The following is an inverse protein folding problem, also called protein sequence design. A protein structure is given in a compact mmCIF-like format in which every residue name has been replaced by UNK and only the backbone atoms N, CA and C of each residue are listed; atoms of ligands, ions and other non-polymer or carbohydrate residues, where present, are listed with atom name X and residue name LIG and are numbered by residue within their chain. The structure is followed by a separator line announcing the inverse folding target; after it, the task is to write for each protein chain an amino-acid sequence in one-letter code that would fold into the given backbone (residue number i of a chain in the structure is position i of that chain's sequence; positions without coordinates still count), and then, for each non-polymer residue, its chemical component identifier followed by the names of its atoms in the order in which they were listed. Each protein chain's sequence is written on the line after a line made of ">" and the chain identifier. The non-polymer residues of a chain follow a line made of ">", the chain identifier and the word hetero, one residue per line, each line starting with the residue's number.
data_IF_498085425613
#
_entry.id   IF_498085425613
#
_cell.length_a   1.000
_cell.length_b   1.000
_cell.length_c   1.000
_cell.angle_alpha   90.00
_cell.angle_beta   90.00
_cell.angle_gamma   90.00
#
_symmetry.space_group_name_H-M   'P 1'
#
loop_
_entity.id
_entity.type
_entity.pdbx_description
1 polymer ?
#
# COMPACT_ATOMS: atom_id res chain seq x y z
N UNK A 1 -10.53 29.53 -2.85
CA UNK A 1 -12.15 29.53 -2.10
C UNK A 1 -11.74 28.36 -1.81
N UNK A 2 -12.18 27.43 -0.67
CA UNK A 2 -12.74 26.34 -0.23
C UNK A 2 -14.01 25.78 -0.62
N UNK A 3 -13.83 24.41 -1.43
CA UNK A 3 -14.89 23.93 -2.39
C UNK A 3 -15.53 23.30 -1.38
N UNK A 4 -16.56 24.24 -0.36
CA UNK A 4 -17.41 23.25 0.31
C UNK A 4 -18.26 22.28 0.28
N UNK A 5 -18.67 22.24 -1.17
CA UNK A 5 -19.70 21.19 -2.05
C UNK A 5 -18.86 20.07 -1.77
N UNK A 6 -17.05 19.90 -2.08
CA UNK A 6 -16.34 18.92 -1.82
C UNK A 6 -16.39 18.27 -0.86
N UNK A 7 -16.06 19.13 0.53
CA UNK A 7 -15.80 18.74 2.03
C UNK A 7 -17.25 18.17 2.23
N UNK A 8 -18.25 18.43 2.14
CA UNK A 8 -19.45 17.66 2.10
C UNK A 8 -19.68 16.55 2.04
N UNK A 9 -19.27 16.55 0.57
CA UNK A 9 -19.30 15.02 -0.19
C UNK A 9 -18.41 13.72 0.76
N UNK A 10 -16.97 14.71 0.63
CA UNK A 10 -16.23 13.60 1.25
C UNK A 10 -16.46 13.44 2.88
N UNK A 11 -17.08 14.29 4.01
CA UNK A 11 -17.82 13.79 4.80
C UNK A 11 -18.81 12.70 4.97
N UNK A 12 -19.47 13.17 4.22
CA UNK A 12 -20.73 12.04 4.03
C UNK A 12 -20.07 10.63 3.68
N UNK A 13 -19.01 10.26 2.81
CA UNK A 13 -18.37 9.45 2.21
C UNK A 13 -17.47 8.88 3.65
N UNK A 14 -17.06 9.40 4.28
CA UNK A 14 -15.76 8.82 5.18
C UNK A 14 -16.92 9.11 6.38
N UNK A 15 -17.19 9.60 7.26
CA UNK A 15 -17.75 9.86 8.25
C UNK A 15 -16.57 10.48 9.44
N UNK A 16 -17.07 9.70 10.37
CA UNK A 16 -15.76 9.85 11.27
C UNK A 16 -14.44 9.41 11.30
N UNK A 17 -14.30 8.23 10.33
CA UNK A 17 -13.09 7.98 9.75
C UNK A 17 -11.95 8.74 9.85
N UNK A 18 -10.85 8.04 10.79
CA UNK A 18 -9.48 9.08 10.93
C UNK A 18 -8.09 7.80 10.34
N UNK A 19 -7.46 9.01 9.74
CA UNK A 19 -6.17 8.28 9.24
C UNK A 19 -5.07 9.11 9.44
N UNK A 20 -4.26 8.17 9.61
CA UNK A 20 -2.67 8.67 9.93
C UNK A 20 -1.91 9.62 8.93
N UNK A 21 -1.83 10.50 9.24
CA UNK A 21 -1.07 11.81 8.03
C UNK A 21 0.62 12.49 8.64
N UNK A 22 1.14 12.82 7.74
CA UNK A 22 2.10 13.14 8.05
C UNK A 22 2.00 14.66 7.36
N UNK A 23 3.22 15.69 7.01
CA UNK A 23 3.32 17.18 6.91
C UNK A 23 3.76 16.95 5.19
N UNK A 24 3.08 17.48 4.19
CA UNK A 24 3.49 17.53 3.14
C UNK A 24 5.16 17.66 3.12
N UNK A 25 6.02 18.74 3.76
CA UNK A 25 7.18 19.39 3.43
C UNK A 25 8.47 17.68 4.39
N UNK A 26 7.72 17.26 5.13
CA UNK A 26 8.64 16.06 5.74
C UNK A 26 8.43 14.87 4.42
N UNK A 27 7.31 14.80 4.25
CA UNK A 27 6.97 13.45 3.11
C UNK A 27 8.02 13.92 1.86
N UNK A 28 8.16 15.13 1.67
CA UNK A 28 8.76 15.38 0.64
C UNK A 28 10.00 15.44 0.27
N UNK A 29 10.87 14.70 1.78
CA UNK A 29 12.25 14.32 1.46
C UNK A 29 11.65 12.80 0.81
N UNK A 30 11.15 12.06 0.97
CA UNK A 30 10.84 11.20 0.05
C UNK A 30 10.48 11.42 -1.65
N UNK A 31 11.96 9.86 -2.33
CA UNK A 31 11.83 10.06 -2.99
C UNK A 31 10.23 9.89 -4.07
N UNK A 32 10.13 10.27 -5.45
CA UNK A 32 8.80 9.90 -6.18
C UNK A 32 8.99 8.34 -6.69
N UNK A 33 8.47 7.44 -7.24
CA UNK A 33 7.80 6.34 -7.69
C UNK A 33 8.77 5.27 -6.14
N UNK A 34 9.44 4.12 -6.65
CA UNK A 34 9.54 3.37 -5.54
C UNK A 34 11.05 3.56 -5.26
N UNK A 35 11.06 3.31 -4.27
CA UNK A 35 12.64 3.80 -3.23
C UNK A 35 12.93 2.86 -2.31
N UNK A 36 14.21 2.04 -1.57
CA UNK A 36 14.84 1.75 -0.60
C UNK A 36 14.72 2.10 0.47
N UNK A 37 13.96 2.67 0.54
CA UNK A 37 14.19 3.79 1.69
C UNK A 37 14.28 2.95 3.11
N UNK A 38 15.13 3.37 3.98
CA UNK A 38 15.75 2.64 4.73
C UNK A 38 14.76 3.15 6.07
N UNK A 39 13.93 1.82 6.65
CA UNK A 39 12.91 2.02 7.75
C UNK A 39 12.92 2.90 9.01
N UNK A 40 14.83 3.20 9.08
CA UNK A 40 14.84 4.04 10.48
C UNK A 40 15.06 5.64 9.74
N UNK A 41 14.48 6.08 8.54
CA UNK A 41 14.32 7.21 8.32
C UNK A 41 12.62 7.58 7.94
N UNK A 42 12.12 6.34 7.85
CA UNK A 42 10.36 6.74 8.05
C UNK A 42 9.99 6.75 9.93
N UNK A 43 10.84 6.46 10.78
CA UNK A 43 10.46 6.88 12.14
C UNK A 43 10.20 7.83 11.89
N UNK A 44 11.06 9.22 11.71
CA UNK A 44 10.64 10.74 12.04
C UNK A 44 9.74 10.77 11.54
N UNK A 45 8.98 10.21 10.47
CA UNK A 45 8.17 10.52 9.73
C UNK A 45 6.43 10.38 10.72
N UNK A 46 6.86 8.63 10.80
CA UNK A 46 5.69 8.26 12.23
C UNK A 46 5.74 9.11 13.24
N UNK A 47 6.33 9.26 13.96
CA UNK A 47 6.90 9.94 14.94
C UNK A 47 6.03 11.74 15.25
N UNK A 48 6.25 12.20 13.44
CA UNK A 48 5.90 13.61 13.91
C UNK A 48 4.28 13.32 12.96
N UNK A 49 3.49 12.52 12.47
CA UNK A 49 2.29 12.13 12.17
C UNK A 49 1.26 12.38 13.09
N UNK A 50 -0.05 12.66 12.85
CA UNK A 50 -1.14 12.67 13.55
C UNK A 50 -2.10 11.90 12.88
N UNK A 51 -3.02 11.90 13.87
CA UNK A 51 -4.60 11.00 13.46
C UNK A 51 -5.30 12.52 12.82
N UNK A 52 -6.27 12.68 11.73
CA UNK A 52 -6.98 13.74 11.65
C UNK A 52 -8.13 12.81 10.62
N UNK A 53 -9.31 13.47 10.30
CA UNK A 53 -10.19 12.98 9.68
C UNK A 53 -9.87 12.63 8.35
N UNK A 54 -10.33 11.84 7.70
CA UNK A 54 -9.82 11.31 6.43
C UNK A 54 -10.54 12.52 5.46
N UNK A 55 -11.89 12.52 5.83
CA UNK A 55 -12.37 13.62 4.95
C UNK A 55 -11.39 14.94 4.86
N UNK A 56 -10.53 15.61 6.33
CA UNK A 56 -9.56 16.02 5.74
C UNK A 56 -8.41 16.10 5.53
N UNK A 57 -7.73 14.68 5.40
CA UNK A 57 -6.82 14.50 4.90
C UNK A 57 -7.11 14.59 3.65
N UNK A 58 -8.06 14.09 2.49
CA UNK A 58 -8.17 14.02 1.28
C UNK A 58 -8.12 15.35 0.72
N UNK A 59 -8.77 16.36 1.43
CA UNK A 59 -9.26 17.70 1.42
C UNK A 59 -7.93 18.40 1.08
N UNK A 60 -7.31 18.31 2.07
CA UNK A 60 -5.50 18.92 2.50
C UNK A 60 -4.38 18.53 1.97
N UNK A 61 -4.21 19.31 0.67
CA UNK A 61 -2.85 18.76 0.30
C UNK A 61 -1.69 19.17 0.89
N UNK A 62 -1.94 19.59 2.67
CA UNK A 62 -0.79 19.89 3.28
C UNK A 62 -0.45 18.41 3.87
N UNK A 63 -0.93 17.36 4.35
CA UNK A 63 -1.13 16.22 4.72
C UNK A 63 -0.64 14.89 3.31
N UNK A 64 -0.03 13.77 4.37
CA UNK A 64 0.30 13.01 3.13
C UNK A 64 0.00 11.85 4.23
N UNK A 65 -1.43 10.94 3.79
CA UNK A 65 -1.11 9.77 4.13
C UNK A 65 -0.88 8.47 3.91
N UNK A 66 0.24 8.12 5.05
CA UNK A 66 0.99 7.06 5.21
C UNK A 66 0.15 5.44 5.35
N UNK A 67 0.30 4.98 4.29
CA UNK A 67 -0.46 3.71 3.77
C UNK A 67 1.03 2.02 3.56
N UNK A 68 0.88 1.36 4.52
CA UNK A 68 1.28 0.07 4.55
C UNK A 68 0.70 -0.89 3.34
N UNK A 69 1.49 -1.21 2.66
CA UNK A 69 1.65 -1.54 1.46
C UNK A 69 1.99 -3.27 1.10
N UNK A 70 1.44 -4.31 1.24
CA UNK A 70 1.90 -5.30 1.80
C UNK A 70 1.96 -6.42 0.46
N UNK A 71 3.15 -6.63 0.03
CA UNK A 71 3.21 -8.02 -1.12
C UNK A 71 3.45 -9.78 -0.35
N UNK A 72 2.68 -10.17 -0.55
CA UNK A 72 2.88 -11.84 -0.34
C UNK A 72 3.66 -12.26 -1.13
N UNK A 73 4.93 -12.86 -1.21
CA UNK A 73 5.95 -13.87 -1.39
C UNK A 73 6.24 -15.09 -1.15
N UNK A 74 5.89 -16.09 -2.20
CA UNK A 74 5.92 -17.50 -2.24
C UNK A 74 7.79 -17.31 -3.00
N UNK A 75 8.58 -17.30 -1.97
CA UNK A 75 10.03 -17.59 -2.44
C UNK A 75 9.99 -18.85 -3.24
N UNK A 76 9.79 -20.06 -2.87
CA UNK A 76 9.77 -20.90 -2.95
C UNK A 76 9.58 -21.00 -4.89
N UNK A 77 8.71 -20.10 -5.22
CA UNK A 77 8.07 -20.26 -7.02
C UNK A 77 8.67 -18.79 -7.28
N UNK A 78 9.36 -18.13 -7.03
CA UNK A 78 9.34 -16.96 -6.94
C UNK A 78 8.08 -16.02 -7.66
N UNK A 79 7.00 -15.78 -6.99
CA UNK A 79 5.96 -15.33 -7.05
C UNK A 79 4.91 -14.31 -6.59
N UNK A 80 4.42 -13.44 -6.49
CA UNK A 80 3.94 -12.84 -6.12
C UNK A 80 2.08 -13.09 -5.80
N UNK A 81 1.26 -12.75 -4.44
CA UNK A 81 -0.26 -12.88 -4.86
C UNK A 81 -1.02 -11.58 -5.17
N UNK A 82 -1.19 -11.19 -6.30
CA UNK A 82 -1.93 -10.16 -7.13
C UNK A 82 -3.24 -10.06 -6.74
N UNK A 83 -3.34 -8.68 -6.17
CA UNK A 83 -4.98 -8.47 -5.87
C UNK A 83 -5.97 -7.96 -7.56
N UNK A 84 -7.02 -8.19 -8.03
CA UNK A 84 -7.70 -7.36 -8.80
C UNK A 84 -8.78 -7.37 -8.00
N UNK A 85 -9.48 -5.61 -8.78
CA UNK A 85 -10.44 -5.14 -8.30
C UNK A 85 -11.54 -5.31 -9.19
N UNK A 86 -12.38 -6.22 -8.26
CA UNK A 86 -13.58 -6.26 -9.18
C UNK A 86 -14.84 -5.28 -9.41
N UNK A 87 -14.97 -5.14 -8.23
CA UNK A 87 -16.11 -3.97 -7.58
C UNK A 87 -15.18 -2.61 -7.07
N UNK A 88 -16.24 -1.45 -6.87
CA UNK A 88 -15.57 -0.51 -6.14
C UNK A 88 -15.57 0.86 -6.77
N UNK A 89 -14.28 1.66 -6.73
CA UNK A 89 -14.25 3.09 -7.25
C UNK A 89 -13.70 2.44 -9.30
N UNK A 90 -14.74 3.39 -10.07
CA UNK A 90 -14.44 2.94 -11.41
C UNK A 90 -13.44 2.96 -11.90
N UNK A 91 -12.73 3.76 -11.86
CA UNK A 91 -11.15 4.14 -11.82
C UNK A 91 -10.09 2.96 -11.73
N UNK A 92 -10.60 2.40 -10.58
CA UNK A 92 -9.59 1.23 -10.00
C UNK A 92 -10.05 -0.28 -10.64
N UNK A 93 -11.33 -0.33 -11.50
CA UNK A 93 -12.00 -1.16 -11.89
C UNK A 93 -10.74 -2.20 -12.89
N UNK A 94 -10.82 -3.42 -12.76
CA UNK A 94 -9.86 -3.91 -13.40
C UNK A 94 -8.61 -4.05 -13.23
N UNK A 95 -8.14 -2.97 -12.71
CA UNK A 95 -6.56 -2.77 -12.26
C UNK A 95 -5.93 -3.63 -11.18
N UNK A 96 -4.87 -4.13 -11.70
CA UNK A 96 -4.09 -5.56 -10.66
C UNK A 96 -3.05 -5.04 -9.65
N UNK A 97 -3.34 -4.32 -8.40
CA UNK A 97 -2.51 -4.75 -7.50
C UNK A 97 -1.69 -5.55 -7.15
N UNK A 98 -0.23 -5.37 -6.71
CA UNK A 98 0.73 -5.75 -5.60
C UNK A 98 0.25 -6.79 -4.43
N UNK A 99 -0.69 -6.65 -4.46
CA UNK A 99 -0.92 -7.05 -2.90
C UNK A 99 -2.32 -6.49 -2.10
N UNK A 100 -2.11 -6.11 -0.94
CA UNK A 100 -2.83 -5.49 0.19
C UNK A 100 -2.25 -3.99 0.55
N UNK A 101 -3.49 -3.09 1.03
CA UNK A 101 -3.01 -2.09 1.68
C UNK A 101 -3.86 -0.97 2.23
N UNK A 102 -4.09 -0.28 3.16
CA UNK A 102 -5.41 0.52 2.96
C UNK A 102 -4.69 1.94 4.72
N UNK A 103 -5.21 2.34 4.82
CA UNK A 103 -4.70 3.31 6.20
C UNK A 103 -4.43 3.28 7.38
N UNK A 104 -3.40 3.80 8.12
CA UNK A 104 -3.64 3.49 9.49
C UNK A 104 -4.40 4.40 10.04
N UNK A 105 -5.40 3.76 10.97
CA UNK A 105 -5.92 4.02 12.11
C UNK A 105 -5.90 4.00 13.43
N UNK A 106 -6.34 4.55 14.33
CA UNK A 106 -6.33 4.78 15.35
C UNK A 106 -6.19 3.50 16.58
N UNK A 107 -7.06 2.59 15.87
CA UNK A 107 -7.12 1.58 16.61
C UNK A 107 -5.35 0.91 16.32
N UNK A 108 -4.86 0.82 15.10
CA UNK A 108 -3.32 0.20 15.20
C UNK A 108 -2.40 1.04 16.03
N UNK A 109 -2.73 2.30 17.09
CA UNK A 109 -1.62 2.82 17.78
C UNK A 109 -1.36 1.94 19.12
N UNK A 110 -0.11 1.68 19.41
CA UNK A 110 0.60 1.16 20.17
C UNK A 110 1.71 0.50 19.42
N UNK A 111 2.84 0.12 20.42
CA UNK A 111 4.06 -0.88 19.66
C UNK A 111 4.69 0.18 18.07
N UNK A 112 4.41 -0.71 17.38
CA UNK A 112 5.02 -0.45 16.25
C UNK A 112 3.58 -0.20 15.19
N UNK A 113 3.21 1.04 15.04
CA UNK A 113 1.64 0.86 14.35
C UNK A 113 1.91 0.43 12.80
N UNK A 114 3.02 1.00 12.12
CA UNK A 114 2.90 0.57 10.36
C UNK A 114 3.00 -1.11 10.51
N UNK A 115 3.12 -2.06 11.44
CA UNK A 115 3.15 -3.23 11.63
C UNK A 115 1.86 -3.40 12.13
N UNK A 116 1.30 -3.32 13.03
CA UNK A 116 -0.01 -2.88 13.69
C UNK A 116 -1.06 -2.99 12.21
N UNK A 117 -0.64 -2.14 11.69
CA UNK A 117 -1.74 -1.60 10.87
C UNK A 117 -1.77 -2.75 9.90
N UNK A 118 -0.52 -3.12 9.22
CA UNK A 118 -0.08 -3.72 8.01
C UNK A 118 -0.84 -5.38 8.12
N UNK A 119 -0.58 -5.59 9.69
CA UNK A 119 -1.44 -7.06 9.76
C UNK A 119 -3.65 -6.99 9.74
N UNK A 120 -3.51 -5.50 10.79
CA UNK A 120 -5.31 -5.68 10.37
C UNK A 120 -5.30 -5.42 9.31
N UNK A 121 -5.02 -4.73 8.02
CA UNK A 121 -5.46 -4.50 6.52
C UNK A 121 -5.33 -6.18 6.00
N UNK A 122 -3.94 -6.97 6.11
CA UNK A 122 -3.92 -7.98 5.25
C UNK A 122 -4.94 -8.54 5.92
N UNK A 123 -5.41 -8.87 7.21
CA UNK A 123 -6.16 -9.72 7.92
C UNK A 123 -7.79 -9.32 7.36
N UNK A 124 -8.15 -8.20 7.06
CA UNK A 124 -9.21 -7.34 6.17
C UNK A 124 -9.40 -8.26 4.73
N UNK A 125 -8.79 -8.41 4.51
CA UNK A 125 -8.63 -8.63 2.88
C UNK A 125 -8.50 -9.98 2.52
N UNK A 126 -7.26 -10.74 3.14
CA UNK A 126 -6.81 -11.62 2.84
C UNK A 126 -6.58 -12.94 4.03
N UNK A 127 -6.76 -14.02 3.64
CA UNK A 127 -6.80 -14.93 4.15
C UNK A 127 -5.76 -15.75 3.82
N UNK A 128 -4.65 -15.63 4.95
CA UNK A 128 -3.36 -16.25 4.93
C UNK A 128 -3.08 -17.62 6.34
N UNK A 129 -2.68 -18.56 6.30
CA UNK A 129 -2.26 -19.31 7.31
C UNK A 129 -2.04 -20.85 6.82
N UNK A 130 -0.83 -20.72 7.92
CA UNK A 130 0.09 -20.39 8.90
C UNK A 130 1.08 -19.38 7.96
N UNK A 131 1.14 -18.55 8.72
CA UNK A 131 2.75 -17.54 8.68
C UNK A 131 3.85 -17.84 9.87
N UNK A 132 5.26 -17.76 9.17
CA UNK A 132 5.72 -17.97 10.31
C UNK A 132 6.91 -16.86 10.37
N UNK A 133 6.45 -16.30 9.24
CA UNK A 133 7.55 -14.97 9.11
C UNK A 133 7.24 -13.96 9.14
N UNK A 134 8.12 -12.94 9.49
CA UNK A 134 7.66 -11.45 9.76
C UNK A 134 7.69 -10.50 8.85
N UNK A 135 6.72 -9.41 8.58
CA UNK A 135 6.63 -8.74 7.57
C UNK A 135 8.34 -7.80 7.48
N UNK A 136 8.97 -7.83 6.52
CA UNK A 136 9.79 -7.39 6.10
C UNK A 136 9.99 -5.65 5.44
N UNK A 137 10.24 -4.71 5.97
CA UNK A 137 9.78 -3.46 5.15
C UNK A 137 11.16 -3.53 4.30
N UNK A 138 10.96 -2.98 3.00
CA UNK A 138 11.98 -2.66 1.62
C UNK A 138 11.65 -1.52 1.31
N UNK A 139 10.96 -0.37 1.39
CA UNK A 139 11.34 0.82 0.82
C UNK A 139 9.94 1.55 1.24
N UNK A 140 9.76 2.78 0.18
CA UNK A 140 8.62 3.71 -0.06
C UNK A 140 8.22 3.52 -1.12
N UNK A 141 6.99 4.12 -1.59
CA UNK A 141 6.52 4.10 -2.91
C UNK A 141 5.39 4.93 -3.05
N UNK A 142 5.47 6.25 -3.90
CA UNK A 142 5.05 7.14 -4.20
C UNK A 142 4.33 7.94 -5.59
N UNK A 143 3.44 8.07 -6.19
CA UNK A 143 3.56 8.52 -7.50
C UNK A 143 2.62 9.98 -7.30
N UNK A 144 3.81 11.15 -7.48
CA UNK A 144 2.87 12.61 -7.63
C UNK A 144 2.16 13.01 -8.81
N UNK A 145 1.98 12.57 -9.61
CA UNK A 145 1.57 11.92 -10.88
C UNK A 145 0.32 11.42 -11.21
N UNK A 146 -0.22 10.59 -9.77
CA UNK A 146 -1.13 9.84 -9.77
C UNK A 146 -2.39 10.84 -9.62
N UNK A 147 -3.79 10.29 -9.21
CA UNK A 147 -5.10 9.99 -8.37
C UNK A 147 -5.04 10.86 -6.77
N UNK A 148 -3.70 10.29 -6.08
CA UNK A 148 -3.59 10.03 -5.02
C UNK A 148 -2.51 10.63 -4.61
N UNK A 149 -1.96 11.64 -4.74
CA UNK A 149 -0.67 11.99 -4.91
C UNK A 149 -0.02 12.83 -3.57
N UNK A 150 -1.25 12.91 -2.65
CA UNK A 150 -1.11 12.69 -0.84
C UNK A 150 -0.94 11.55 -0.42
N UNK A 151 -0.88 10.32 -1.28
CA UNK A 151 -0.28 9.36 -0.33
C UNK A 151 1.12 8.84 -0.03
N UNK A 152 1.76 8.12 0.86
CA UNK A 152 2.97 7.51 0.53
C UNK A 152 2.86 6.38 1.34
N UNK A 153 3.05 5.13 0.45
CA UNK A 153 2.91 3.11 0.63
C UNK A 153 4.30 3.06 1.18
N UNK A 154 4.21 2.59 2.64
CA UNK A 154 4.88 1.72 3.06
C UNK A 154 5.57 0.61 2.63
N UNK A 155 5.92 0.11 1.76
CA UNK A 155 6.43 -1.37 1.34
C UNK A 155 7.12 -2.15 1.93
N UNK A 156 5.90 -2.86 2.10
CA UNK A 156 6.44 -4.57 3.20
C UNK A 156 6.44 -5.43 2.54
N UNK A 157 6.84 -6.87 3.10
CA UNK A 157 6.28 -8.03 2.10
C UNK A 157 6.36 -8.94 3.21
N UNK A 158 5.74 -10.09 3.23
CA UNK A 158 5.47 -11.20 3.89
C UNK A 158 5.77 -12.79 2.83
N UNK A 159 6.98 -13.56 3.48
CA UNK A 159 6.98 -14.55 3.22
C UNK A 159 5.38 -15.51 3.16
N UNK A 160 5.42 -16.53 2.44
CA UNK A 160 3.81 -16.89 2.28
C UNK A 160 4.38 -18.25 1.25
N UNK A 161 3.31 -19.81 1.90
CA UNK A 161 3.30 -20.80 0.91
C UNK A 161 1.78 -20.34 0.27
N UNK A 162 1.74 -20.93 -1.22
CA UNK A 162 0.60 -20.41 -2.01
C UNK A 162 -0.85 -20.72 -0.81
N UNK A 163 -1.22 -20.11 -0.39
CA UNK A 163 -2.13 -20.61 0.31
C UNK A 163 -2.98 -19.09 0.83
N UNK A 164 -2.78 -18.13 0.31
CA UNK A 164 -3.30 -16.94 0.13
C UNK A 164 -4.53 -17.17 -0.24
N UNK A 165 -5.51 -16.39 -0.27
CA UNK A 165 -7.17 -15.72 -0.73
C UNK A 165 -7.60 -14.58 -0.57
N UNK A 166 -8.24 -13.86 -0.89
CA UNK A 166 -9.03 -12.85 -1.08
C UNK A 166 -10.26 -13.63 0.14
N UNK A 167 -10.23 -12.48 1.33
CA UNK A 167 -11.87 -12.26 1.73
C UNK A 167 -13.00 -12.08 1.13
N UNK A 168 -13.08 -10.51 0.61
CA UNK A 168 -13.69 -9.73 0.06
C UNK A 168 -13.77 -10.06 -1.58
N UNK A 169 -14.70 -11.29 -1.65
CA UNK A 169 -15.02 -12.16 -3.14
C UNK A 169 -15.43 -11.30 -3.72
N UNK A 170 -16.38 -10.51 -3.58
CA UNK A 170 -17.61 -10.08 -4.31
C UNK A 170 -16.95 -7.93 -4.45
N UNK A 171 -15.41 -8.06 -4.09
CA UNK A 171 -15.11 -6.85 -4.42
C UNK A 171 -13.70 -7.35 -4.99
N UNK A 172 -13.05 -8.20 -4.66
CA UNK A 172 -11.26 -8.53 -5.03
C UNK A 172 -11.38 -9.93 -5.54
N UNK A 173 -10.93 -10.17 -6.59
CA UNK A 173 -10.50 -11.60 -6.86
C UNK A 173 -8.63 -11.61 -6.42
N UNK A 174 -7.80 -12.53 -6.24
CA UNK A 174 -6.73 -12.65 -6.56
C UNK A 174 -6.08 -14.07 -7.02
N UNK A 175 -5.00 -14.04 -7.35
CA UNK A 175 -3.83 -15.26 -7.71
C UNK A 175 -2.65 -14.84 -7.25
N UNK A 176 -1.73 -15.81 -7.98
CA UNK A 176 -0.63 -16.05 -7.60
C UNK A 176 0.20 -15.74 -9.46
N UNK A 177 0.95 -15.17 -9.49
CA UNK A 177 2.24 -14.56 -10.69
C UNK A 177 3.55 -14.71 -10.00
N UNK A 178 3.84 -15.70 -11.08
CA UNK A 178 5.65 -15.62 -11.31
C UNK A 178 6.11 -14.02 -11.75
N UNK A 179 7.32 -13.45 -12.11
CA UNK A 179 7.88 -12.59 -12.20
C UNK A 179 7.72 -12.34 -14.06
N UNK A 180 7.87 -13.45 -14.87
CA UNK A 180 7.17 -12.96 -16.09
C UNK A 180 5.82 -13.29 -16.51
N UNK A 181 5.12 -13.27 -15.14
CA UNK A 181 3.52 -13.04 -15.73
C UNK A 181 3.52 -11.59 -15.50
N UNK A 182 3.71 -11.32 -14.21
CA UNK A 182 3.92 -10.14 -13.40
C UNK A 182 4.60 -8.85 -15.26
N UNK A 183 4.80 -9.16 -15.73
CA UNK A 183 5.65 -8.21 -16.49
C UNK A 183 5.11 -8.75 -17.79
N UNK A 184 4.67 -9.73 -18.16
CA UNK A 184 3.46 -10.07 -19.40
C UNK A 184 2.66 -9.25 -19.29
N UNK A 185 1.97 -8.28 -17.43
CA UNK A 185 0.40 -8.05 -17.64
C UNK A 185 0.74 -6.53 -17.22
N UNK A 186 2.25 -6.51 -17.03
CA UNK A 186 2.57 -4.81 -16.70
C UNK A 186 1.95 -3.78 -16.97
N UNK A 187 0.86 -3.37 -18.06
CA UNK A 187 -0.26 -2.55 -18.49
C UNK A 187 -1.35 -2.23 -17.58
N UNK A 188 -1.29 -3.37 -16.93
CA UNK A 188 -2.49 -3.68 -16.28
C UNK A 188 -2.55 -3.28 -14.87
N UNK A 189 -1.32 -3.02 -14.34
CA UNK A 189 -1.08 -3.03 -12.86
C UNK A 189 -1.38 -1.48 -12.66
N UNK A 190 -1.64 -1.04 -11.09
CA UNK A 190 -2.01 0.43 -10.72
C UNK A 190 -0.47 1.03 -10.97
N UNK A 191 -0.42 2.53 -10.58
CA UNK A 191 0.56 3.17 -10.54
C UNK A 191 1.73 2.46 -9.57
N UNK A 192 1.26 2.65 -8.39
CA UNK A 192 2.55 2.16 -7.64
C UNK A 192 3.00 0.50 -7.65
N UNK A 193 2.55 -0.66 -8.02
CA UNK A 193 2.74 -1.81 -8.42
C UNK A 193 3.48 -1.63 -10.00
N UNK A 194 2.92 -0.76 -10.76
CA UNK A 194 4.49 -0.80 -11.96
C UNK A 194 5.62 0.23 -11.27
N UNK A 195 5.64 1.23 -10.41
CA UNK A 195 6.84 1.53 -9.75
C UNK A 195 7.81 0.23 -9.15
N UNK A 196 7.04 -0.51 -8.76
CA UNK A 196 7.73 -1.46 -7.94
C UNK A 196 8.15 -2.96 -9.10
N UNK A 197 7.50 -2.61 -9.52
CA UNK A 197 7.70 -4.33 -10.69
C UNK A 197 8.90 -3.35 -11.63
N UNK A 198 8.94 -2.12 -11.77
CA UNK A 198 10.18 -1.21 -12.39
C UNK A 198 11.17 -1.24 -11.53
N UNK A 199 11.68 -1.38 -10.76
CA UNK A 199 12.56 -1.97 -9.19
C UNK A 199 12.90 -2.83 -9.09
N UNK A 200 11.88 -4.30 -9.53
CA UNK A 200 12.33 -5.62 -9.51
C UNK A 200 12.90 -5.99 -10.68
N UNK A 201 12.21 -5.55 -12.12
CA UNK A 201 13.08 -5.29 -13.23
C UNK A 201 14.27 -4.87 -13.19
N UNK A 202 14.94 -3.75 -12.42
CA UNK A 202 16.30 -3.28 -12.24
C UNK A 202 16.96 -3.91 -11.45
N UNK A 203 16.40 -5.30 -10.69
CA UNK A 203 17.15 -5.84 -9.51
C UNK A 203 16.95 -7.48 -10.40
N UNK A 204 16.97 -7.30 -11.59
CA UNK A 204 16.69 -8.84 -12.12
C UNK A 204 15.69 -10.30 -11.63
N UNK A 205 14.86 -9.61 -11.06
CA UNK A 205 13.96 -10.36 -10.61
C UNK A 205 13.25 -9.98 -8.81
N UNK A 206 12.28 -11.14 -8.81
CA UNK A 206 11.76 -10.78 -6.92
C UNK A 206 12.83 -11.32 -6.41
N UNK A 207 13.54 -12.71 -6.52
CA UNK A 207 14.43 -12.68 -5.76
C UNK A 207 15.32 -12.02 -5.29
N UNK A 208 16.15 -11.14 -6.21
CA UNK A 208 17.35 -10.48 -6.41
C UNK A 208 16.70 -9.11 -6.17
N UNK A 209 15.65 -9.18 -5.89
CA UNK A 209 15.10 -7.73 -5.32
C UNK A 209 14.62 -7.81 -4.11
N UNK A 210 14.64 -9.28 -3.16
CA UNK A 210 14.05 -8.98 -1.77
C UNK A 210 15.40 -8.81 -1.23
N UNK A 211 16.64 -9.34 -1.84
CA UNK A 211 17.71 -9.40 -1.25
C UNK A 211 18.48 -8.00 -0.93
N UNK A 212 18.11 -7.15 -1.16
CA UNK A 212 18.49 -5.80 -1.31
C UNK A 212 18.22 -5.02 -0.07
#
# INVERSE_FOLDING_TARGET
>A
MVDTGLKARLRYKYGDEQVLVTNFVSANKIQDKFYPTPIKDIFPLIRESKFVLRYDAEYNTSFVQLIPYILLVDKKHSAIYVTHRIAGEERLRDSIALGCGGHIAPEDAGGDILYQAAHREMNEEIQVSPWDDEFNYVGTVRDLNSSTPDHLGCVLYLTVKKNARVKETDKLSGEWMTFDQLTKNYGKFESWARHILDSMLLAGGIDAWLER
#
